data_IF_103821646927
#
_entry.id   IF_103821646927
#
_cell.length_a   1.000
_cell.length_b   1.000
_cell.length_c   1.000
_cell.angle_alpha   90.00
_cell.angle_beta   90.00
_cell.angle_gamma   90.00
#
_symmetry.space_group_name_H-M   'P 1'
#
loop_
_entity.id
_entity.type
_entity.pdbx_description
1 polymer ?
#
# COMPACT_ATOMS: atom_id res chain seq x y z
N UNK A 1 -8.65 17.78 -7.25
CA UNK A 1 -8.28 16.19 -7.76
C UNK A 1 -6.91 15.79 -6.71
N UNK A 2 -7.12 15.04 -6.05
CA UNK A 2 -5.71 14.65 -5.56
C UNK A 2 -5.43 13.35 -6.25
N UNK A 3 -3.88 13.16 -6.56
CA UNK A 3 -3.55 11.81 -6.76
C UNK A 3 -2.63 10.95 -6.06
N UNK A 4 -3.40 10.37 -5.73
CA UNK A 4 -2.03 9.05 -4.88
C UNK A 4 -1.54 7.93 -5.47
N UNK A 5 -0.41 7.64 -4.87
CA UNK A 5 0.49 6.47 -5.29
C UNK A 5 0.49 5.16 -4.47
N UNK A 6 -0.15 4.30 -4.81
CA UNK A 6 -0.59 2.94 -4.17
C UNK A 6 0.46 2.12 -4.24
N UNK A 7 1.67 1.28 -3.74
CA UNK A 7 2.37 0.23 -3.92
C UNK A 7 0.73 -1.08 -3.99
N UNK A 8 0.56 -1.32 -5.08
CA UNK A 8 -0.06 -2.99 -5.51
C UNK A 8 0.52 -4.12 -5.23
N UNK A 9 0.26 -5.26 -4.56
CA UNK A 9 1.20 -6.40 -4.51
C UNK A 9 0.44 -6.95 -5.74
N UNK A 10 1.13 -7.39 -6.43
CA UNK A 10 0.67 -8.19 -7.90
C UNK A 10 0.63 -9.49 -7.64
N UNK A 11 1.57 -10.33 -6.69
CA UNK A 11 2.03 -11.56 -6.54
C UNK A 11 2.26 -12.11 -5.41
N UNK A 12 1.75 -13.15 -4.79
CA UNK A 12 2.30 -13.81 -3.15
C UNK A 12 3.85 -13.84 -3.64
N UNK A 13 4.68 -13.73 -2.75
CA UNK A 13 6.28 -14.16 -2.48
C UNK A 13 6.10 -15.38 -3.10
N UNK A 14 7.06 -16.10 -3.62
CA UNK A 14 7.63 -16.74 -4.01
C UNK A 14 9.06 -16.86 -3.49
N UNK A 15 9.62 -17.47 -2.48
CA UNK A 15 11.15 -16.87 -1.99
C UNK A 15 11.25 -15.40 -1.20
N UNK A 16 12.59 -14.96 -1.52
CA UNK A 16 12.35 -13.87 -1.27
C UNK A 16 11.69 -12.53 -2.26
N UNK A 17 11.31 -11.74 -1.84
CA UNK A 17 10.65 -10.74 -2.84
C UNK A 17 11.32 -9.90 -3.50
N UNK A 18 10.72 -10.48 -5.22
CA UNK A 18 11.10 -9.45 -6.39
C UNK A 18 10.07 -8.58 -6.77
N UNK A 19 10.99 -7.44 -7.31
CA UNK A 19 10.09 -6.05 -7.75
C UNK A 19 8.98 -6.44 -8.53
N UNK A 20 9.54 -7.45 -9.35
CA UNK A 20 7.78 -7.75 -9.77
C UNK A 20 6.54 -8.46 -9.22
N UNK A 21 6.88 -8.65 -8.01
CA UNK A 21 5.71 -8.77 -7.22
C UNK A 21 4.97 -7.98 -6.90
N UNK A 22 5.60 -6.46 -6.98
CA UNK A 22 4.40 -4.72 -6.71
C UNK A 22 4.27 -4.59 -8.16
N UNK A 23 3.66 -3.49 -7.60
CA UNK A 23 3.31 -2.15 -9.01
C UNK A 23 2.79 -0.98 -8.31
N UNK A 24 3.32 0.15 -8.82
CA UNK A 24 3.59 1.18 -8.50
C UNK A 24 1.84 1.89 -9.15
N UNK A 25 0.75 1.92 -8.53
CA UNK A 25 -0.65 2.56 -9.12
C UNK A 25 -0.60 3.94 -8.81
N UNK A 26 -1.28 5.37 -9.82
CA UNK A 26 -2.17 6.10 -9.30
C UNK A 26 -3.20 5.78 -9.43
N UNK A 27 -4.16 6.44 -8.26
CA UNK A 27 -6.01 6.74 -8.18
C UNK A 27 -5.87 7.94 -8.06
N UNK A 28 -7.18 8.61 -8.15
CA UNK A 28 -7.54 10.01 -8.49
C UNK A 28 -8.54 9.37 -6.88
N UNK A 29 -8.53 10.08 -5.98
CA UNK A 29 -8.98 10.37 -4.75
C UNK A 29 -10.24 10.80 -4.72
N UNK A 30 -11.26 10.45 -4.41
CA UNK A 30 -12.62 10.88 -4.18
C UNK A 30 -12.19 12.38 -3.47
N UNK A 31 -13.91 13.36 -3.89
CA UNK A 31 -13.80 14.05 -2.77
C UNK A 31 -14.42 13.97 -1.22
N UNK A 32 -13.74 14.79 -0.51
CA UNK A 32 -13.54 14.28 0.78
C UNK A 32 -15.16 14.63 1.57
N UNK A 33 -15.59 13.62 2.73
CA UNK A 33 -16.86 14.19 3.04
C UNK A 33 -17.22 14.27 4.25
N UNK A 34 -18.04 14.59 4.70
CA UNK A 34 -18.06 15.36 6.54
C UNK A 34 -17.13 14.66 7.32
N UNK A 35 -16.45 14.72 7.99
CA UNK A 35 -15.63 14.26 9.06
C UNK A 35 -14.63 12.98 8.10
N UNK A 36 -14.24 12.96 6.71
CA UNK A 36 -13.43 12.13 6.38
C UNK A 36 -11.84 13.33 6.41
N UNK A 37 -10.42 13.07 6.80
CA UNK A 37 -9.42 13.69 6.60
C UNK A 37 -8.53 13.09 5.29
N UNK A 38 -7.62 13.89 4.71
CA UNK A 38 -6.92 13.83 3.86
C UNK A 38 -5.62 13.91 4.77
N UNK A 39 -4.92 12.69 4.37
CA UNK A 39 -3.17 12.85 5.29
C UNK A 39 -2.16 12.22 3.96
N UNK A 40 -1.67 13.02 4.05
CA UNK A 40 0.15 13.11 3.23
C UNK A 40 0.84 12.34 3.76
N UNK A 41 1.37 11.04 3.16
CA UNK A 41 2.56 10.35 3.80
C UNK A 41 4.05 10.99 3.57
N UNK A 42 4.51 11.17 5.15
CA UNK A 42 5.46 11.43 5.20
C UNK A 42 6.70 10.76 5.32
N UNK A 43 6.37 9.75 6.08
CA UNK A 43 7.20 8.37 5.91
C UNK A 43 6.92 7.22 6.03
N UNK A 44 7.26 6.39 5.54
CA UNK A 44 6.43 4.64 5.28
C UNK A 44 7.42 3.80 6.15
N UNK A 45 7.10 2.55 6.67
CA UNK A 45 7.45 1.75 7.18
C UNK A 45 7.58 0.55 6.34
N UNK A 46 8.71 -0.13 7.01
CA UNK A 46 9.22 -1.24 6.26
C UNK A 46 9.14 -2.18 6.81
N UNK A 47 8.65 -3.41 7.48
CA UNK A 47 9.20 -4.01 8.25
C UNK A 47 8.82 -5.96 7.96
N UNK A 48 10.15 -6.69 8.54
CA UNK A 48 9.73 -7.64 8.85
C UNK A 48 8.63 -8.57 8.11
N UNK A 49 7.91 -8.54 9.14
CA UNK A 49 6.14 -8.85 9.19
C UNK A 49 5.45 -8.82 7.94
N UNK A 50 5.69 -7.69 7.34
CA UNK A 50 4.80 -7.54 5.88
C UNK A 50 5.11 -8.61 5.13
N UNK A 51 6.48 -9.36 5.30
CA UNK A 51 6.83 -10.22 4.51
C UNK A 51 5.52 -11.59 4.92
N UNK A 52 5.63 -12.07 6.44
CA UNK A 52 4.93 -13.14 6.94
C UNK A 52 3.63 -13.18 6.64
N UNK A 53 3.04 -11.62 7.49
CA UNK A 53 1.67 -11.71 7.31
C UNK A 53 0.65 -11.55 6.17
N UNK A 54 1.54 -11.15 4.75
CA UNK A 54 0.76 -10.92 3.85
C UNK A 54 0.56 -12.09 3.70
N UNK A 55 0.39 -13.49 3.70
CA UNK A 55 0.02 -14.54 3.02
C UNK A 55 -1.54 -14.65 3.87
N UNK A 56 -1.51 -14.31 4.76
CA UNK A 56 -2.84 -14.58 5.60
C UNK A 56 -4.09 -13.20 5.03
N UNK A 57 -3.47 -12.04 5.18
CA UNK A 57 -4.42 -10.75 5.34
C UNK A 57 -4.57 -9.81 4.05
N UNK A 58 -3.51 -10.39 3.27
CA UNK A 58 -3.88 -9.60 1.56
C UNK A 58 -4.07 -10.29 0.47
N UNK A 59 -4.67 -10.71 -0.57
CA UNK A 59 -4.92 -11.20 -1.78
C UNK A 59 -4.08 -10.39 -3.17
N UNK A 60 -3.43 -11.25 -3.84
CA UNK A 60 -2.74 -11.07 -5.13
C UNK A 60 -3.81 -10.00 -5.92
N UNK A 61 -3.23 -8.67 -5.92
CA UNK A 61 -3.94 -7.23 -6.31
C UNK A 61 -4.18 -6.13 -5.74
N UNK A 62 -4.26 -6.57 -3.58
CA UNK A 62 -4.54 -5.93 -2.99
C UNK A 62 -3.26 -4.81 -2.83
N UNK A 63 -3.77 -3.50 -2.16
CA UNK A 63 -2.69 -2.42 -1.73
C UNK A 63 -1.62 -3.19 -0.70
N UNK A 64 -0.50 -2.91 -0.87
CA UNK A 64 0.95 -4.10 -0.28
C UNK A 64 0.42 -3.05 1.49
N UNK A 65 0.46 -4.13 1.96
CA UNK A 65 0.12 -3.79 3.93
C UNK A 65 1.27 -3.05 4.26
N UNK A 66 1.03 -1.92 5.22
CA UNK A 66 2.40 -1.29 5.71
C UNK A 66 1.28 -0.42 6.43
N UNK A 67 2.51 0.47 7.32
CA UNK A 67 2.20 2.35 8.07
C UNK A 67 2.53 2.98 7.55
N UNK A 68 1.84 4.19 7.95
CA UNK A 68 2.73 5.38 7.47
C UNK A 68 2.55 6.52 8.35
N UNK A 69 3.87 7.00 8.34
CA UNK A 69 3.47 8.29 9.36
C UNK A 69 2.89 9.80 8.24
N UNK A 70 1.88 10.48 8.35
CA UNK A 70 0.90 11.23 7.92
C UNK A 70 1.12 12.75 8.82
N UNK A 71 1.08 13.70 7.40
CA UNK A 71 0.87 15.17 8.18
C UNK A 71 -0.39 15.45 7.55
#
# INVERSE_FOLDING_TARGET
MVKAKTWIRKKHFEGFPKESNFELREEVLPELQDGDMLVEAVYLSVDPYMIYLSKMWIKEGDVQYGTQLAK
#
